data_IF_209073519992
#
_entry.id   IF_209073519992
#
_cell.length_a   1.000
_cell.length_b   1.000
_cell.length_c   1.000
_cell.angle_alpha   90.00
_cell.angle_beta   90.00
_cell.angle_gamma   90.00
#
_symmetry.space_group_name_H-M   'P 1'
#
loop_
_entity.id
_entity.type
_entity.pdbx_description
1 polymer ?
#
# COMPACT_ATOMS: atom_id res chain seq x y z
N UNK A 1 -35.65 19.35 -37.09
CA UNK A 1 -36.00 19.27 -35.91
C UNK A 1 -36.50 20.34 -35.24
N UNK A 2 -37.62 20.60 -34.84
CA UNK A 2 -38.32 22.34 -33.91
C UNK A 2 -37.51 21.67 -32.28
N UNK A 3 -36.77 22.30 -31.81
CA UNK A 3 -36.64 22.34 -30.25
C UNK A 3 -37.74 22.00 -29.90
N UNK A 4 -38.32 21.74 -28.81
CA UNK A 4 -39.24 21.46 -27.60
C UNK A 4 -38.48 22.55 -26.60
N UNK A 5 -39.09 23.36 -27.11
CA UNK A 5 -38.57 24.38 -25.87
C UNK A 5 -39.36 24.55 -24.74
N UNK A 6 -39.01 23.72 -22.93
CA UNK A 6 -40.25 23.37 -21.79
C UNK A 6 -39.64 24.76 -21.65
N UNK A 7 -41.14 25.28 -21.18
CA UNK A 7 -41.56 26.65 -20.16
C UNK A 7 -40.31 26.46 -19.00
N UNK A 8 -39.13 26.21 -18.81
CA UNK A 8 -38.40 26.34 -17.86
C UNK A 8 -38.21 28.10 -17.40
N UNK A 9 -38.46 28.08 -16.09
CA UNK A 9 -37.47 29.52 -15.82
C UNK A 9 -36.11 29.36 -15.95
N UNK A 10 -35.45 30.30 -16.38
CA UNK A 10 -33.61 30.68 -16.36
C UNK A 10 -33.61 31.55 -15.56
N UNK A 11 -32.94 31.75 -14.12
CA UNK A 11 -32.43 33.01 -13.47
C UNK A 11 -31.08 33.18 -13.58
N UNK A 12 -30.00 33.91 -13.50
CA UNK A 12 -29.50 34.38 -13.68
C UNK A 12 -28.59 35.07 -12.10
N UNK A 13 -28.22 35.12 -10.91
CA UNK A 13 -27.74 35.60 -9.79
C UNK A 13 -26.19 35.63 -9.31
N UNK A 14 -26.04 36.66 -8.88
CA UNK A 14 -24.69 37.00 -8.00
C UNK A 14 -24.61 36.03 -6.52
N UNK A 15 -23.71 35.05 -6.74
CA UNK A 15 -22.65 34.37 -5.71
C UNK A 15 -22.28 35.04 -4.42
N UNK A 16 -23.01 35.70 -3.54
CA UNK A 16 -22.12 36.06 -2.39
C UNK A 16 -21.39 34.80 -1.12
N UNK A 17 -20.30 35.23 -0.95
CA UNK A 17 -19.30 34.82 0.31
C UNK A 17 -19.40 35.71 1.47
N UNK A 18 -20.02 35.19 2.52
CA UNK A 18 -20.26 35.91 3.70
C UNK A 18 -21.30 37.39 3.44
N UNK A 19 -20.87 38.23 4.33
CA UNK A 19 -22.30 39.62 4.15
C UNK A 19 -22.14 40.21 3.03
N UNK A 20 -20.77 40.57 2.76
CA UNK A 20 -20.40 41.90 1.12
C UNK A 20 -19.78 41.24 0.28
N UNK A 21 -19.44 40.17 -0.05
CA UNK A 21 -18.08 39.88 -1.12
C UNK A 21 -19.20 39.23 -2.25
N UNK A 22 -19.28 39.80 -3.50
CA UNK A 22 -19.43 38.92 -4.63
C UNK A 22 -18.16 38.13 -5.08
N UNK A 23 -18.25 36.74 -4.83
CA UNK A 23 -17.46 35.89 -5.33
C UNK A 23 -17.71 34.80 -7.00
N UNK A 24 -19.09 35.23 -7.42
CA UNK A 24 -19.24 34.55 -8.45
C UNK A 24 -20.50 35.20 -8.88
N UNK A 25 -21.16 34.05 -9.95
CA UNK A 25 -22.51 34.28 -10.35
C UNK A 25 -22.93 32.98 -10.90
N UNK A 26 -24.33 32.75 -10.81
CA UNK A 26 -25.06 31.33 -11.19
C UNK A 26 -26.03 31.09 -11.66
N UNK A 27 -26.45 30.48 -12.45
CA UNK A 27 -27.28 29.56 -13.41
C UNK A 27 -28.53 28.78 -12.58
N UNK A 28 -29.70 29.39 -12.44
CA UNK A 28 -30.71 28.34 -11.61
C UNK A 28 -31.83 28.66 -12.68
N UNK A 29 -32.44 27.14 -12.67
CA UNK A 29 -33.18 26.62 -13.54
C UNK A 29 -33.92 26.17 -12.67
N UNK A 30 -35.53 26.53 -12.85
CA UNK A 30 -36.39 26.32 -12.26
C UNK A 30 -36.47 26.65 -10.88
N UNK A 31 -35.91 27.10 -9.96
CA UNK A 31 -35.65 27.52 -8.81
C UNK A 31 -34.32 26.61 -8.22
N UNK A 32 -33.45 25.83 -9.17
CA UNK A 32 -32.70 25.37 -8.91
C UNK A 32 -31.31 25.52 -9.29
N UNK A 33 -30.07 25.85 -8.37
CA UNK A 33 -28.59 25.76 -8.56
C UNK A 33 -28.53 24.77 -9.92
N UNK A 34 -28.00 25.27 -11.51
CA UNK A 34 -27.37 24.48 -11.92
C UNK A 34 -26.48 24.28 -12.72
N UNK A 35 -25.48 25.71 -12.37
CA UNK A 35 -24.16 26.23 -12.24
C UNK A 35 -23.24 27.52 -11.73
N UNK A 36 -22.59 27.40 -11.35
CA UNK A 36 -21.84 28.75 -10.65
C UNK A 36 -20.14 28.85 -11.12
N UNK A 37 -20.36 29.52 -11.43
CA UNK A 37 -18.92 30.71 -11.88
C UNK A 37 -17.79 31.37 -11.16
N UNK A 38 -16.69 30.97 -10.67
CA UNK A 38 -15.94 32.09 -9.84
C UNK A 38 -15.70 32.72 -10.43
N UNK A 39 -15.01 34.21 -9.69
CA UNK A 39 -14.46 35.08 -9.96
C UNK A 39 -12.65 34.77 -10.74
N UNK A 40 -12.47 33.35 -10.47
CA UNK A 40 -11.01 32.99 -10.90
C UNK A 40 -11.14 31.85 -11.65
N UNK A 41 -12.17 32.08 -12.48
CA UNK A 41 -12.77 31.33 -13.31
C UNK A 41 -12.80 29.86 -13.39
N UNK A 42 -13.01 29.30 -12.08
CA UNK A 42 -13.67 28.14 -11.74
C UNK A 42 -15.14 28.04 -12.41
N UNK A 43 -15.77 26.97 -12.46
CA UNK A 43 -16.69 26.78 -13.54
C UNK A 43 -17.68 25.27 -12.72
N UNK A 44 -18.78 25.56 -11.73
CA UNK A 44 -18.87 24.55 -10.60
C UNK A 44 -20.42 24.30 -10.77
N UNK A 45 -20.75 22.95 -11.65
CA UNK A 45 -21.95 22.33 -11.90
C UNK A 45 -22.82 22.36 -10.79
N UNK A 46 -24.21 22.54 -9.99
CA UNK A 46 -24.92 22.27 -8.99
C UNK A 46 -24.70 21.20 -8.39
N UNK A 47 -24.47 19.98 -9.43
CA UNK A 47 -24.70 18.67 -8.06
C UNK A 47 -22.78 18.54 -8.02
N UNK A 48 -21.73 19.39 -8.14
CA UNK A 48 -20.29 19.66 -7.64
C UNK A 48 -20.05 18.59 -6.27
N UNK A 49 -21.22 18.57 -5.39
CA UNK A 49 -21.42 17.68 -4.24
C UNK A 49 -21.39 16.38 -4.90
N UNK A 50 -21.59 15.86 -5.57
CA UNK A 50 -20.66 14.70 -6.44
C UNK A 50 -19.77 15.30 -7.53
N UNK A 51 -18.50 15.24 -6.97
CA UNK A 51 -17.21 15.06 -7.31
C UNK A 51 -17.59 14.21 -8.79
N UNK A 52 -17.72 14.79 -9.78
CA UNK A 52 -17.25 14.51 -11.11
C UNK A 52 -17.14 12.70 -11.54
N UNK A 53 -18.05 12.14 -12.11
CA UNK A 53 -17.71 10.45 -12.23
C UNK A 53 -17.39 10.57 -13.75
N UNK A 54 -16.63 11.42 -13.74
CA UNK A 54 -15.20 11.09 -14.90
C UNK A 54 -13.80 11.54 -14.22
N UNK A 55 -13.72 11.99 -13.44
CA UNK A 55 -12.57 11.87 -12.23
C UNK A 55 -12.09 10.88 -11.19
N UNK A 56 -13.19 10.11 -10.43
CA UNK A 56 -12.84 9.53 -9.24
C UNK A 56 -12.52 8.73 -10.04
N UNK A 57 -11.16 8.24 -10.41
CA UNK A 57 -10.32 7.29 -11.04
C UNK A 57 -9.71 6.29 -10.06
N UNK A 58 -9.81 6.54 -8.76
CA UNK A 58 -9.16 5.36 -7.69
C UNK A 58 -10.62 5.29 -6.57
N UNK A 59 -10.61 4.16 -6.63
CA UNK A 59 -11.69 3.37 -6.11
C UNK A 59 -11.68 3.58 -4.44
N UNK A 60 -13.08 3.69 -3.70
CA UNK A 60 -12.80 4.22 -2.44
C UNK A 60 -12.13 2.83 -1.57
N UNK A 61 -11.13 2.80 -0.72
CA UNK A 61 -10.81 1.62 0.26
C UNK A 61 -9.64 1.16 -0.57
N UNK A 62 -8.84 1.68 -1.93
CA UNK A 62 -7.57 1.21 -2.10
C UNK A 62 -6.21 1.80 -1.49
N UNK A 63 -5.60 1.16 -0.67
CA UNK A 63 -4.38 1.81 -0.18
C UNK A 63 -3.73 2.84 -1.02
N UNK A 64 -3.01 3.71 -0.61
CA UNK A 64 -2.23 4.57 -2.02
C UNK A 64 -0.85 4.95 -0.99
N UNK A 65 0.31 4.97 -1.69
CA UNK A 65 1.51 5.17 -1.19
C UNK A 65 1.58 7.18 -1.10
N UNK A 66 1.58 7.86 0.03
CA UNK A 66 1.36 9.32 0.17
C UNK A 66 2.26 8.89 0.62
N UNK A 67 3.48 10.75 0.06
CA UNK A 67 4.91 10.96 0.42
C UNK A 67 4.80 11.66 2.01
N UNK A 68 3.70 11.80 2.83
CA UNK A 68 3.62 12.63 3.71
C UNK A 68 2.94 12.13 4.93
N UNK A 69 3.76 12.39 5.87
CA UNK A 69 2.76 11.69 7.41
C UNK A 69 1.34 12.34 7.38
N UNK A 70 1.31 13.93 6.95
CA UNK A 70 -0.23 13.98 7.42
C UNK A 70 -0.93 13.57 6.10
N UNK A 71 -2.34 12.98 6.28
CA UNK A 71 -3.26 12.66 5.60
C UNK A 71 -4.17 13.95 4.96
N UNK A 72 -4.36 13.98 3.89
CA UNK A 72 -4.76 14.79 3.15
C UNK A 72 -6.83 14.75 4.00
N UNK A 73 -6.67 16.05 3.28
CA UNK A 73 -8.57 15.79 3.69
C UNK A 73 -9.57 15.41 2.47
N UNK A 74 -10.29 14.26 2.99
CA UNK A 74 -10.91 13.46 2.13
C UNK A 74 -10.31 12.24 2.00
N UNK A 75 -9.02 11.34 2.88
CA UNK A 75 -8.53 10.34 2.91
C UNK A 75 -8.25 10.09 4.87
N UNK A 76 -7.80 8.82 4.78
CA UNK A 76 -7.33 8.29 5.87
C UNK A 76 -6.39 7.37 5.80
N UNK A 77 -5.14 7.10 7.26
CA UNK A 77 -4.81 6.86 7.35
C UNK A 77 -4.55 5.26 7.42
N UNK A 78 -4.15 4.43 6.77
CA UNK A 78 -4.30 3.22 7.18
C UNK A 78 -3.56 2.90 8.59
N UNK A 79 -3.60 3.24 9.58
CA UNK A 79 -3.42 2.81 10.86
C UNK A 79 -4.13 1.83 11.91
N UNK A 80 -4.93 1.15 11.21
CA UNK A 80 -6.12 0.70 12.03
C UNK A 80 -6.82 0.63 12.38
N UNK A 81 -7.35 2.65 12.47
CA UNK A 81 -8.19 3.27 12.87
C UNK A 81 -9.69 2.97 12.53
N UNK A 82 -11.10 3.30 13.61
CA UNK A 82 -11.99 2.49 13.08
C UNK A 82 -12.41 4.47 12.31
N UNK A 83 -13.95 3.71 11.21
CA UNK A 83 -14.57 4.98 11.07
C UNK A 83 -15.84 4.29 11.15
N UNK A 84 -16.81 5.82 11.13
CA UNK A 84 -18.15 5.86 10.64
C UNK A 84 -18.70 4.97 9.35
N UNK A 85 -19.51 3.63 9.56
CA UNK A 85 -19.99 3.21 8.39
C UNK A 85 -21.13 3.87 7.49
N UNK A 86 -21.59 4.55 8.43
CA UNK A 86 -23.01 5.91 8.08
C UNK A 86 -22.71 6.87 7.23
N UNK A 87 -21.59 7.30 7.91
CA UNK A 87 -20.73 8.48 6.86
C UNK A 87 -19.75 7.92 5.73
N UNK A 88 -19.36 7.30 6.05
CA UNK A 88 -18.46 6.46 4.51
C UNK A 88 -19.20 5.26 4.53
N UNK A 89 -20.26 4.51 3.49
CA UNK A 89 -20.44 3.57 2.89
C UNK A 89 -19.92 2.92 2.19
N UNK A 90 -19.30 3.62 1.08
CA UNK A 90 -18.21 3.03 0.56
C UNK A 90 -16.97 2.22 0.43
N UNK A 91 -16.93 3.11 1.89
CA UNK A 91 -15.23 2.59 2.42
C UNK A 91 -16.06 1.16 3.30
N UNK A 92 -17.38 1.37 3.68
CA UNK A 92 -17.62 0.53 4.09
C UNK A 92 -18.04 -0.84 3.61
N UNK A 93 -17.85 -0.97 2.58
CA UNK A 93 -17.91 -2.01 1.52
C UNK A 93 -16.76 -2.66 1.04
N UNK A 94 -15.66 -2.03 1.19
CA UNK A 94 -14.19 -2.21 0.95
C UNK A 94 -13.46 -2.87 2.38
N UNK A 95 -13.99 -1.86 3.73
CA UNK A 95 -14.10 -2.56 4.75
C UNK A 95 -15.04 -2.72 5.87
N UNK A 96 -15.85 -4.17 5.93
CA UNK A 96 -16.98 -4.44 6.76
C UNK A 96 -16.67 -4.05 8.19
N UNK A 97 -15.94 -4.42 8.70
CA UNK A 97 -15.40 -4.12 10.06
C UNK A 97 -15.72 -2.77 10.70
N UNK A 98 -15.39 -1.75 9.54
CA UNK A 98 -15.88 0.08 10.09
C UNK A 98 -14.01 0.06 10.05
N UNK A 99 -13.36 -0.52 9.97
CA UNK A 99 -11.74 -0.24 10.49
C UNK A 99 -10.76 0.03 9.31
N UNK A 100 -10.01 0.60 8.72
CA UNK A 100 -8.67 0.91 8.01
C UNK A 100 -7.86 -0.38 7.96
N UNK A 101 -6.95 -1.20 7.76
CA UNK A 101 -5.75 -1.94 8.17
C UNK A 101 -4.92 -1.23 8.42
N UNK A 102 -4.23 -1.68 9.32
CA UNK A 102 -2.91 -1.05 9.87
C UNK A 102 -1.93 -1.81 8.97
N UNK A 103 -1.14 -0.83 8.19
CA UNK A 103 0.16 -1.13 6.58
C UNK A 103 1.22 -0.75 7.48
N UNK A 104 1.35 0.08 8.79
CA UNK A 104 2.66 0.41 9.47
C UNK A 104 3.45 -0.62 9.18
N UNK A 105 4.91 -0.27 8.45
CA UNK A 105 5.55 -1.80 8.08
C UNK A 105 5.56 -2.73 7.12
N UNK A 106 4.09 -2.84 6.37
CA UNK A 106 3.81 -4.19 6.37
C UNK A 106 4.02 -4.00 4.35
N UNK A 107 4.69 -4.78 3.58
CA UNK A 107 4.15 -5.02 2.84
C UNK A 107 2.86 -5.74 2.40
N UNK A 108 2.59 -5.07 1.00
CA UNK A 108 1.34 -5.55 0.08
C UNK A 108 2.00 -6.33 -1.14
N UNK A 109 0.83 -7.85 -1.55
CA UNK A 109 1.52 -8.49 -2.05
C UNK A 109 0.18 -8.51 -2.54
N UNK A 110 -0.26 -9.44 -3.78
CA UNK A 110 -1.33 -9.74 -4.92
C UNK A 110 -1.81 -10.62 -4.43
N UNK A 111 -3.37 -10.93 -4.20
CA UNK A 111 -4.10 -12.27 -3.49
C UNK A 111 -3.42 -13.37 -5.05
N UNK A 112 -3.87 -14.64 -4.13
CA UNK A 112 -3.43 -15.44 -5.07
C UNK A 112 -4.23 -15.90 -6.08
N UNK A 113 -5.68 -15.86 -5.47
CA UNK A 113 -6.87 -16.03 -6.26
C UNK A 113 -6.64 -17.34 -7.09
N UNK A 114 -6.32 -18.36 -6.43
CA UNK A 114 -6.42 -19.98 -6.36
C UNK A 114 -5.41 -19.80 -7.43
N UNK A 115 -4.43 -18.90 -8.01
CA UNK A 115 -3.05 -19.43 -9.12
C UNK A 115 -2.11 -20.59 -8.25
N UNK A 116 -2.20 -20.72 -7.03
CA UNK A 116 -1.19 -21.55 -6.17
C UNK A 116 -0.14 -21.48 -5.85
N UNK A 117 0.21 -19.87 -6.19
CA UNK A 117 1.39 -19.61 -5.48
C UNK A 117 1.68 -19.42 -3.78
N UNK A 118 0.02 -18.76 -3.69
CA UNK A 118 0.06 -18.39 -1.55
C UNK A 118 -1.25 -19.20 -1.70
N UNK A 119 -1.32 -20.42 -1.79
CA UNK A 119 -2.46 -21.54 -1.55
C UNK A 119 -3.32 -21.01 -0.29
N UNK A 120 -5.07 -20.82 -0.24
CA UNK A 120 -5.38 -20.87 1.21
C UNK A 120 -5.55 -19.18 1.74
N UNK A 121 -4.74 -18.26 0.62
CA UNK A 121 -4.76 -17.12 1.67
C UNK A 121 -5.98 -16.30 0.95
N UNK A 122 -6.16 -15.18 2.13
CA UNK A 122 -7.19 -14.77 2.00
C UNK A 122 -6.80 -12.70 1.54
N UNK A 123 -8.04 -12.05 1.35
CA UNK A 123 -7.65 -10.99 0.94
C UNK A 123 -7.40 -9.82 2.43
N UNK A 124 -6.74 -9.18 2.60
CA UNK A 124 -6.97 -8.60 4.11
C UNK A 124 -5.89 -9.46 5.39
N UNK A 125 -5.71 -10.49 5.29
CA UNK A 125 -5.10 -11.48 6.20
C UNK A 125 -3.57 -11.13 6.46
N UNK A 126 -3.06 -10.97 7.93
CA UNK A 126 -1.44 -10.88 7.61
C UNK A 126 -0.70 -11.98 8.15
N UNK A 127 0.72 -12.04 7.62
CA UNK A 127 1.50 -13.02 7.29
C UNK A 127 2.65 -12.80 7.99
N UNK A 128 3.93 -13.30 8.76
CA UNK A 128 5.11 -12.51 8.97
C UNK A 128 6.40 -12.88 7.73
N UNK A 129 7.23 -12.01 8.31
CA UNK A 129 8.24 -12.40 7.40
C UNK A 129 8.47 -14.27 7.15
N UNK A 130 9.10 -14.47 6.08
CA UNK A 130 9.91 -15.86 6.05
C UNK A 130 11.05 -15.91 5.02
N UNK A 131 12.11 -16.74 5.36
CA UNK A 131 12.82 -17.20 4.67
C UNK A 131 12.94 -18.58 3.49
N UNK A 132 13.05 -19.06 2.79
CA UNK A 132 13.10 -20.35 2.47
C UNK A 132 14.35 -21.03 2.84
N UNK A 133 13.80 -22.50 3.66
CA UNK A 133 14.77 -23.19 4.19
C UNK A 133 16.19 -23.68 2.99
N UNK A 134 17.13 -23.49 3.61
CA UNK A 134 18.54 -23.53 2.74
C UNK A 134 19.57 -24.23 3.81
N UNK A 135 20.56 -24.79 3.35
CA UNK A 135 21.52 -25.38 4.16
C UNK A 135 22.71 -24.97 3.59
N UNK A 136 23.80 -24.92 4.25
CA UNK A 136 25.12 -24.61 3.89
C UNK A 136 25.94 -26.10 4.25
N UNK A 137 26.77 -25.83 2.99
CA UNK A 137 27.86 -27.33 3.07
C UNK A 137 28.92 -26.95 3.81
N UNK A 138 29.40 -27.13 5.10
CA UNK A 138 30.93 -26.58 5.39
C UNK A 138 31.51 -27.60 4.66
N UNK A 139 32.43 -26.81 3.92
CA UNK A 139 34.18 -27.33 3.39
C UNK A 139 34.93 -27.08 4.52
N UNK A 140 35.10 -28.53 5.24
CA UNK A 140 36.39 -28.73 5.75
C UNK A 140 37.31 -27.70 5.38
N UNK A 141 38.29 -26.92 5.94
CA UNK A 141 39.66 -26.33 6.01
C UNK A 141 40.72 -26.92 5.83
N UNK A 142 40.93 -27.57 4.33
CA UNK A 142 41.87 -27.83 4.55
C UNK A 142 43.42 -28.01 5.27
N UNK A 143 42.87 -26.83 6.49
CA UNK A 143 44.07 -26.45 7.06
C UNK A 143 43.32 -27.59 8.09
N UNK A 144 42.43 -27.66 8.58
CA UNK A 144 42.39 -28.81 9.30
C UNK A 144 42.29 -30.60 9.39
N UNK A 145 42.49 -30.66 7.74
CA UNK A 145 43.10 -32.11 6.91
C UNK A 145 44.80 -31.34 7.55
N UNK A 146 45.04 -32.11 8.85
CA UNK A 146 46.50 -32.78 8.04
C UNK A 146 46.98 -33.15 6.93
N UNK A 147 47.71 -32.65 6.10
CA UNK A 147 47.68 -33.03 4.95
C UNK A 147 47.85 -34.36 4.55
N UNK A 148 46.69 -34.85 3.79
CA UNK A 148 46.29 -36.33 3.57
C UNK A 148 44.92 -36.38 3.20
N UNK A 149 43.65 -36.42 2.16
CA UNK A 149 43.04 -37.21 2.13
C UNK A 149 42.48 -36.64 0.95
N UNK A 150 42.47 -37.40 0.00
CA UNK A 150 41.79 -37.23 -1.14
C UNK A 150 40.79 -38.59 -1.03
N UNK A 151 39.28 -38.13 -0.85
CA UNK A 151 38.44 -39.26 -0.78
C UNK A 151 38.50 -40.40 -1.52
N UNK A 152 39.50 -40.57 -2.95
CA UNK A 152 39.03 -41.73 -3.46
C UNK A 152 40.30 -42.23 -3.14
N UNK A 153 41.50 -42.18 -2.24
CA UNK A 153 42.72 -43.08 -2.11
C UNK A 153 42.69 -43.45 -0.74
N UNK A 154 42.03 -43.70 0.22
CA UNK A 154 42.51 -44.23 1.08
C UNK A 154 41.04 -44.91 1.57
N UNK A 155 41.35 -46.58 1.88
CA UNK A 155 40.44 -47.29 2.55
C UNK A 155 41.20 -47.34 3.43
N UNK A 156 41.45 -46.32 4.06
CA UNK A 156 41.77 -46.65 5.80
C UNK A 156 40.26 -46.13 6.69
N UNK A 157 40.27 -46.64 8.11
CA UNK A 157 39.51 -46.50 9.07
C UNK A 157 38.37 -44.83 8.81
N UNK A 158 37.32 -45.06 8.77
CA UNK A 158 36.02 -44.00 8.87
C UNK A 158 36.85 -43.65 10.14
N UNK A 159 36.77 -42.50 10.80
CA UNK A 159 37.20 -41.69 11.62
C UNK A 159 35.88 -41.08 11.65
N UNK A 160 34.93 -42.04 12.99
CA UNK A 160 34.12 -41.56 13.65
C UNK A 160 33.66 -40.28 14.87
N UNK A 161 34.61 -39.45 14.88
CA UNK A 161 35.04 -38.56 15.21
C UNK A 161 34.05 -37.57 15.14
N UNK A 162 32.78 -37.39 16.30
CA UNK A 162 31.78 -36.74 16.50
C UNK A 162 32.46 -35.31 16.60
N UNK A 163 32.49 -34.39 15.29
CA UNK A 163 32.96 -32.65 15.01
C UNK A 163 31.75 -32.36 16.40
N UNK A 164 32.82 -31.98 17.29
CA UNK A 164 32.09 -31.02 18.46
C UNK A 164 32.29 -29.66 18.13
N UNK A 165 30.76 -29.34 17.28
CA UNK A 165 30.84 -27.88 17.11
C UNK A 165 30.80 -26.94 17.78
N UNK A 166 31.50 -26.90 18.39
CA UNK A 166 30.85 -26.02 19.87
C UNK A 166 30.46 -24.57 19.50
N UNK A 167 31.10 -23.52 18.36
CA UNK A 167 29.80 -22.57 17.99
C UNK A 167 29.74 -22.74 16.29
N UNK A 168 28.78 -23.07 15.95
CA UNK A 168 28.58 -22.68 14.54
C UNK A 168 28.08 -21.44 14.21
N UNK A 169 27.81 -20.62 15.03
CA UNK A 169 27.30 -19.52 14.76
C UNK A 169 28.31 -18.05 14.86
N UNK A 170 29.22 -17.99 13.57
CA UNK A 170 30.25 -16.42 13.60
C UNK A 170 29.04 -15.67 13.27
N UNK A 171 29.61 -14.40 12.97
CA UNK A 171 29.33 -13.43 12.70
C UNK A 171 29.13 -13.41 10.94
N UNK A 172 28.22 -13.41 10.42
CA UNK A 172 28.49 -12.88 8.77
C UNK A 172 30.06 -12.58 8.15
N UNK A 173 30.25 -13.33 7.32
CA UNK A 173 31.87 -12.95 6.60
C UNK A 173 31.34 -12.27 5.68
N UNK A 174 32.38 -11.46 4.45
CA UNK A 174 32.34 -11.21 3.30
C UNK A 174 32.96 -12.32 2.28
N UNK A 175 31.74 -12.44 1.63
CA UNK A 175 32.97 -13.92 0.74
C UNK A 175 33.92 -13.28 -0.53
N UNK A 176 34.58 -11.35 -0.65
CA UNK A 176 34.56 -10.98 -1.35
C UNK A 176 34.83 -10.53 -2.17
N UNK A 177 33.56 -10.88 -2.89
CA UNK A 177 33.06 -10.55 -4.58
C UNK A 177 31.54 -10.41 -4.21
N UNK A 178 30.58 -10.42 -3.46
CA UNK A 178 29.24 -9.55 -3.04
C UNK A 178 29.17 -8.23 -2.06
N UNK A 179 30.45 -7.87 -1.22
CA UNK A 179 30.80 -7.12 -0.08
C UNK A 179 30.77 -7.12 0.69
N UNK A 180 30.40 -5.91 1.84
CA UNK A 180 29.98 -6.50 3.45
C UNK A 180 28.63 -7.41 2.94
N UNK A 181 28.29 -8.02 4.40
CA UNK A 181 27.19 -8.87 4.45
C UNK A 181 26.26 -7.58 5.70
N UNK A 182 25.35 -7.83 4.94
CA UNK A 182 24.38 -6.18 5.34
C UNK A 182 23.19 -7.52 6.38
N UNK A 183 23.39 -6.79 7.52
CA UNK A 183 22.66 -7.53 8.63
C UNK A 183 21.50 -6.72 9.38
N UNK A 184 20.48 -7.26 10.04
CA UNK A 184 19.66 -6.37 10.42
C UNK A 184 18.50 -7.62 11.19
N UNK A 185 18.07 -6.99 12.04
CA UNK A 185 17.13 -7.87 12.95
C UNK A 185 15.67 -8.28 12.04
N UNK A 186 15.41 -7.78 11.11
CA UNK A 186 14.44 -7.96 9.68
C UNK A 186 14.92 -8.22 8.74
N UNK A 187 14.66 -9.15 7.91
CA UNK A 187 15.12 -9.35 6.83
C UNK A 187 14.51 -8.56 5.55
N UNK A 188 15.04 -8.15 4.87
CA UNK A 188 14.58 -7.11 4.37
C UNK A 188 15.16 -6.63 3.13
N UNK A 189 14.31 -6.13 1.99
CA UNK A 189 14.78 -5.60 0.88
C UNK A 189 15.46 -4.11 0.51
N UNK A 190 15.96 -3.60 0.07
CA UNK A 190 16.10 -1.95 0.62
C UNK A 190 14.20 -0.98 0.28
N UNK A 191 14.08 -0.21 0.44
CA UNK A 191 12.85 0.45 0.53
C UNK A 191 12.58 1.65 1.15
N UNK A 192 11.89 2.62 0.66
CA UNK A 192 11.95 3.42 1.27
C UNK A 192 10.12 3.54 1.38
N UNK A 193 10.07 4.73 3.17
CA UNK A 193 9.07 4.71 3.55
C UNK A 193 7.98 5.63 2.77
N UNK A 194 6.62 5.16 3.00
CA UNK A 194 5.43 6.12 2.11
C UNK A 194 4.33 5.92 3.29
N UNK A 195 3.47 6.94 3.76
CA UNK A 195 2.20 6.54 4.53
C UNK A 195 1.27 5.91 3.58
N UNK A 196 0.70 5.12 4.44
CA UNK A 196 -0.60 4.11 3.58
C UNK A 196 -1.81 4.93 4.01
N UNK A 197 -2.69 5.39 2.90
CA UNK A 197 -4.04 6.02 3.23
C UNK A 197 -4.92 5.50 2.31
N UNK A 198 -6.92 5.65 2.31
CA UNK A 198 -6.75 5.30 1.61
C UNK A 198 -8.46 6.52 1.40
N UNK A 199 -8.79 6.29 0.55
CA UNK A 199 -10.14 7.27 0.09
C UNK A 199 -11.29 7.43 1.07
N UNK A 200 -12.16 8.69 1.69
CA UNK A 200 -13.02 8.11 2.90
C UNK A 200 -14.04 8.09 2.30
N UNK A 201 -14.49 8.46 0.80
CA UNK A 201 -15.84 9.00 0.50
C UNK A 201 -15.69 8.66 -1.53
#
# INVERSE_FOLDING_TARGET
MKANWYGNEIAVGAVRGGTVDLIGAGIDINSKRALTIYKNGIVVPADYGNFDARYDNIPVGVPLPYPHRYTPVGYLTCNGQSFDKSLYPKLAEAYPNGRVPDLRGEFIRGWDDSRGVDPGRVCGTWQPDAMQGHTHRAWPNATAASATDSPSQHGGPEYTGRITQTHVVSSPVSDGVNGEPRTANETRPRNIAFNYIVRAA
#
